data_IF_581748986368
#
_entry.id   IF_581748986368
#
_cell.length_a   1.000
_cell.length_b   1.000
_cell.length_c   1.000
_cell.angle_alpha   90.00
_cell.angle_beta   90.00
_cell.angle_gamma   90.00
#
_symmetry.space_group_name_H-M   'P 1'
#
loop_
_entity.id
_entity.type
_entity.pdbx_description
1 polymer ?
#
# COMPACT_ATOMS: atom_id res chain seq x y z
N UNK A 1 -5.61 -10.47 -13.10
CA UNK A 1 -6.67 -9.47 -13.07
C UNK A 1 -6.87 -9.42 -11.77
N UNK A 2 -7.06 -7.80 -11.28
CA UNK A 2 -6.77 -7.80 -9.82
C UNK A 2 -8.42 -8.00 -9.44
N UNK A 3 -8.44 -8.86 -8.33
CA UNK A 3 -9.38 -9.31 -7.60
C UNK A 3 -9.99 -7.84 -6.52
N UNK A 4 -11.31 -7.76 -6.24
CA UNK A 4 -11.72 -6.98 -5.16
C UNK A 4 -11.41 -7.27 -3.78
N UNK A 5 -11.19 -8.31 -3.61
CA UNK A 5 -9.73 -8.50 -2.32
C UNK A 5 -8.98 -8.89 -2.06
N UNK A 6 -8.14 -8.60 -3.47
CA UNK A 6 -6.91 -8.40 -3.46
C UNK A 6 -6.85 -6.77 -3.34
N UNK A 7 -7.69 -6.17 -3.66
CA UNK A 7 -7.08 -4.12 -3.33
C UNK A 7 -7.35 -4.30 -1.84
N UNK A 8 -8.86 -4.88 -1.62
CA UNK A 8 -9.18 -4.71 0.13
C UNK A 8 -8.12 -5.11 1.12
N UNK A 9 -7.22 -5.86 0.33
CA UNK A 9 -5.96 -5.77 1.36
C UNK A 9 -4.60 -5.54 0.73
N UNK A 10 -4.75 -5.00 -0.16
CA UNK A 10 -3.26 -4.08 -0.56
C UNK A 10 -3.76 -2.65 0.76
N UNK A 11 -5.22 -2.36 0.75
CA UNK A 11 -5.56 -1.14 1.54
C UNK A 11 -5.19 -1.52 3.07
N UNK A 12 -5.84 -2.79 3.29
CA UNK A 12 -5.34 -3.24 4.99
C UNK A 12 -3.56 -3.40 5.29
N UNK A 13 -2.83 -3.33 4.14
CA UNK A 13 -1.61 -3.52 4.26
C UNK A 13 -1.15 -1.95 4.16
N UNK A 14 -1.30 -1.09 3.67
CA UNK A 14 -1.29 0.46 3.77
C UNK A 14 -1.76 0.68 5.30
N UNK A 15 -3.15 0.19 5.75
CA UNK A 15 -3.91 1.02 6.73
C UNK A 15 -3.09 0.59 8.10
N UNK A 16 -2.66 -0.71 7.89
CA UNK A 16 -1.70 -1.61 9.27
C UNK A 16 0.32 -0.94 8.87
N UNK A 17 0.25 -0.09 7.67
CA UNK A 17 1.66 0.57 7.69
C UNK A 17 1.91 1.85 8.66
N UNK A 18 2.85 1.92 9.16
CA UNK A 18 2.61 3.40 9.88
C UNK A 18 2.77 4.82 8.06
N UNK A 19 2.14 5.94 8.72
CA UNK A 19 1.93 6.73 7.53
C UNK A 19 2.92 7.48 7.79
N UNK A 20 4.25 7.75 8.67
CA UNK A 20 5.59 7.60 8.23
C UNK A 20 6.63 7.02 7.13
N UNK A 21 6.22 5.71 7.44
CA UNK A 21 7.07 4.79 6.48
C UNK A 21 6.38 4.98 4.80
N UNK A 22 5.18 4.97 4.60
CA UNK A 22 4.51 5.38 3.66
C UNK A 22 4.80 6.57 3.03
N UNK A 23 5.07 7.73 3.80
CA UNK A 23 5.62 9.02 3.35
C UNK A 23 7.18 9.54 2.82
N UNK A 24 7.65 8.77 3.84
CA UNK A 24 9.04 8.87 3.72
C UNK A 24 9.75 7.82 2.41
N UNK A 25 8.96 6.82 1.66
CA UNK A 25 9.52 5.97 0.71
C UNK A 25 9.21 6.65 -0.64
N UNK A 26 10.29 6.42 -1.73
CA UNK A 26 9.99 6.57 -2.87
C UNK A 26 9.10 5.88 -3.40
N UNK A 27 8.04 6.03 -4.68
CA UNK A 27 7.52 5.00 -5.18
C UNK A 27 7.74 3.72 -5.43
N UNK A 28 8.94 3.81 -5.71
CA UNK A 28 9.65 2.23 -6.09
C UNK A 28 9.87 1.34 -4.67
N UNK A 29 10.44 2.06 -4.11
CA UNK A 29 10.68 1.87 -2.20
C UNK A 29 9.55 1.12 -2.17
N UNK A 30 8.10 1.93 -1.77
CA UNK A 30 6.82 1.68 -1.38
C UNK A 30 6.04 1.10 -1.87
N UNK A 31 5.96 0.84 -3.59
CA UNK A 31 5.88 -0.63 -4.20
C UNK A 31 6.02 -1.64 -3.65
N UNK A 32 7.33 -1.22 -3.70
CA UNK A 32 8.50 -3.00 -2.99
C UNK A 32 7.81 -3.44 -1.95
N UNK A 33 7.52 -2.74 -0.58
CA UNK A 33 7.23 -2.66 0.75
C UNK A 33 5.75 -3.39 0.52
N UNK A 34 4.98 -2.18 0.24
CA UNK A 34 3.24 -3.04 -0.05
C UNK A 34 3.45 -4.82 -0.89
N UNK A 35 4.01 -4.71 -2.20
CA UNK A 35 3.83 -6.35 -2.62
C UNK A 35 4.45 -7.17 -1.40
N UNK A 36 5.62 -6.86 -0.81
CA UNK A 36 6.62 -7.87 0.20
C UNK A 36 5.55 -8.31 0.98
N UNK A 37 4.68 -7.34 1.97
CA UNK A 37 3.67 -7.11 3.02
C UNK A 37 2.67 -8.28 2.36
N UNK A 38 1.88 -7.94 1.14
CA UNK A 38 1.17 -8.50 0.69
C UNK A 38 1.43 -10.03 -0.26
N UNK A 39 2.61 -10.47 -0.34
CA UNK A 39 2.96 -12.07 -0.30
C UNK A 39 3.47 -12.49 1.37
N UNK A 40 3.69 -11.69 1.99
CA UNK A 40 3.88 -12.74 3.45
C UNK A 40 2.47 -13.17 3.94
N UNK A 41 1.38 -11.95 3.53
CA UNK A 41 -0.32 -12.35 3.82
C UNK A 41 -0.80 -13.61 3.03
N UNK A 42 -0.02 -13.58 1.97
CA UNK A 42 -1.10 -14.26 1.19
C UNK A 42 -0.30 -15.21 0.39
N UNK A 43 0.20 -16.63 0.45
CA UNK A 43 0.69 -17.70 -0.17
C UNK A 43 0.32 -17.15 -1.45
N UNK A 44 1.07 -16.39 -2.57
CA UNK A 44 0.84 -16.06 -3.55
C UNK A 44 1.84 -16.69 -4.65
N UNK A 45 1.20 -17.17 -5.42
CA UNK A 45 1.25 -17.42 -7.00
C UNK A 45 1.54 -16.07 -7.37
N UNK A 46 3.18 -16.07 -8.13
CA UNK A 46 4.08 -15.67 -8.61
C UNK A 46 3.07 -14.58 -9.93
N UNK A 47 1.98 -14.94 -10.87
CA UNK A 47 1.16 -14.56 -11.72
C UNK A 47 0.60 -13.24 -11.55
N UNK A 48 0.03 -13.30 -10.11
CA UNK A 48 -0.41 -11.81 -9.01
C UNK A 48 0.33 -10.93 -9.27
N UNK A 49 2.08 -10.80 -9.34
CA UNK A 49 3.01 -9.69 -9.08
C UNK A 49 2.58 -8.57 -9.93
N UNK A 50 2.47 -8.81 -11.13
CA UNK A 50 2.44 -7.89 -12.47
C UNK A 50 0.88 -7.34 -12.50
N UNK A 51 0.57 -7.44 -12.50
CA UNK A 51 -1.33 -6.68 -12.49
C UNK A 51 -1.35 -5.87 -11.17
N UNK A 52 -0.39 -6.54 -9.79
CA UNK A 52 -0.94 -5.90 -8.68
C UNK A 52 0.03 -4.64 -8.56
N UNK A 53 1.12 -4.63 -9.24
CA UNK A 53 2.50 -4.05 -9.36
C UNK A 53 1.98 -2.73 -9.86
N UNK A 54 0.89 -2.96 -11.31
CA UNK A 54 0.83 -2.00 -12.36
C UNK A 54 -0.52 -0.95 -11.30
N UNK A 55 -1.11 -1.87 -10.53
CA UNK A 55 -2.33 -1.45 -9.39
C UNK A 55 -1.72 -0.50 -8.40
N UNK A 56 -0.71 -1.28 -7.81
CA UNK A 56 -0.56 -0.07 -6.74
C UNK A 56 0.33 1.46 -7.12
N UNK A 57 0.90 0.69 -8.41
CA UNK A 57 1.90 1.95 -8.92
C UNK A 57 0.66 3.20 -9.33
N UNK A 58 -0.32 2.84 -10.38
CA UNK A 58 -1.76 3.56 -10.26
C UNK A 58 -2.24 3.99 -9.25
N UNK A 59 -2.06 3.56 -7.90
CA UNK A 59 -2.76 4.14 -6.48
C UNK A 59 -1.99 4.75 -5.64
N UNK A 60 -0.39 4.85 -6.12
CA UNK A 60 0.64 5.34 -5.09
C UNK A 60 -0.13 6.93 -4.61
N UNK A 61 -0.54 7.47 -5.71
CA UNK A 61 -0.75 9.14 -5.30
C UNK A 61 -1.97 8.77 -4.57
N UNK A 62 -2.94 8.28 -4.45
CA UNK A 62 -4.29 7.83 -3.26
C UNK A 62 -3.71 7.30 -2.16
N UNK A 63 -1.96 6.12 -2.18
CA UNK A 63 -1.83 6.21 -0.71
C UNK A 63 -1.22 6.64 0.13
N UNK A 64 -0.63 7.94 -0.77
CA UNK A 64 0.40 9.00 -0.09
C UNK A 64 -0.99 10.14 0.41
N UNK A 65 -1.91 10.56 -0.48
CA UNK A 65 -2.81 11.30 0.05
C UNK A 65 -3.78 10.83 1.48
N UNK A 66 -4.13 9.21 1.35
CA UNK A 66 -4.53 8.81 2.84
C UNK A 66 -3.44 8.54 3.62
N UNK A 67 -2.24 8.21 3.56
CA UNK A 67 -1.21 8.66 4.82
C UNK A 67 -0.93 10.07 5.04
N UNK A 68 -1.17 11.30 4.24
CA UNK A 68 -1.36 12.75 4.96
C UNK A 68 -2.34 13.00 5.48
N UNK A 69 -3.33 12.30 4.80
CA UNK A 69 -4.71 12.79 5.64
C UNK A 69 -4.48 11.96 7.14
N UNK A 70 -3.75 10.65 7.13
CA UNK A 70 -3.98 10.03 8.38
C UNK A 70 -3.01 10.97 9.30
N UNK A 71 -2.06 10.97 8.91
CA UNK A 71 -1.10 11.95 9.38
C UNK A 71 -1.48 13.15 10.27
N UNK A 72 -2.30 14.03 9.29
CA UNK A 72 -3.18 15.25 9.90
C UNK A 72 -4.09 15.08 11.17
N UNK A 73 -4.54 13.72 10.31
CA UNK A 73 -5.51 14.00 11.56
C UNK A 73 -5.00 13.25 13.36
N UNK A 74 -3.86 13.11 12.90
CA UNK A 74 -2.62 12.13 14.00
C UNK A 74 -2.34 13.43 14.51
N UNK A 75 -1.89 14.25 13.89
CA UNK A 75 -1.16 15.35 14.45
C UNK A 75 -2.52 16.38 14.76
N UNK A 76 -3.56 16.60 14.79
CA UNK A 76 -4.81 17.46 15.02
C UNK A 76 -5.62 17.05 16.44
N UNK A 77 -5.10 15.95 16.54
CA UNK A 77 -5.17 15.23 18.15
C UNK A 77 -4.38 15.42 19.06
N UNK A 78 -3.73 16.79 19.03
CA UNK A 78 -2.69 17.15 20.41
C UNK A 78 -2.42 18.51 20.89
#
# INVERSE_FOLDING_TARGET
MVTAKMIQQVWSVVESTQVSTLLHFDDAALIQLLLQKFKSQQLLDTQADSSLNTYIKSKLPLIRDTAEGRLSFEKGNH
#
